data_IF_020734003103
#
_entry.id   IF_020734003103
#
_cell.length_a   1.000
_cell.length_b   1.000
_cell.length_c   1.000
_cell.angle_alpha   90.00
_cell.angle_beta   90.00
_cell.angle_gamma   90.00
#
_symmetry.space_group_name_H-M   'P 1'
#
loop_
_entity.id
_entity.type
_entity.pdbx_description
1 polymer ?
#
# COMPACT_ATOMS: atom_id res chain seq x y z
N UNK A 1 12.39 -18.27 -1.93
CA UNK A 1 13.82 -18.85 -2.40
C UNK A 1 14.24 -17.28 -2.83
N UNK A 2 13.59 -17.26 -4.26
CA UNK A 2 15.09 -15.72 -4.64
C UNK A 2 14.81 -14.32 -3.97
N UNK A 3 14.04 -14.19 -3.22
CA UNK A 3 13.43 -12.90 -2.10
C UNK A 3 14.23 -12.84 -0.87
N UNK A 4 15.14 -14.13 -0.54
CA UNK A 4 16.05 -13.89 0.34
C UNK A 4 17.45 -13.92 0.28
N UNK A 5 17.81 -14.10 -1.10
CA UNK A 5 19.20 -14.18 -2.04
C UNK A 5 18.98 -12.96 -2.67
N UNK A 6 18.29 -12.17 -2.74
CA UNK A 6 17.93 -10.58 -3.72
C UNK A 6 18.34 -10.00 -1.41
N UNK A 7 17.72 -9.98 -0.74
CA UNK A 7 17.99 -9.64 0.39
C UNK A 7 19.59 -9.68 1.33
N UNK A 8 19.89 -10.60 1.36
CA UNK A 8 21.36 -11.13 1.85
C UNK A 8 22.48 -10.29 0.70
N UNK A 9 21.89 -10.42 -0.20
CA UNK A 9 23.14 -9.42 -1.02
C UNK A 9 22.90 -7.83 -1.15
N UNK A 10 21.98 -7.16 -0.48
CA UNK A 10 22.01 -5.86 -0.66
C UNK A 10 22.56 -5.51 1.16
N UNK A 11 22.04 -7.25 1.91
CA UNK A 11 22.54 -6.82 3.44
C UNK A 11 24.34 -6.84 3.64
N UNK A 12 24.37 -7.81 2.62
CA UNK A 12 25.67 -7.52 2.29
C UNK A 12 26.60 -6.57 1.90
N UNK A 13 26.59 -6.03 0.86
CA UNK A 13 27.13 -4.39 0.70
C UNK A 13 26.33 -3.03 1.41
N UNK A 14 24.91 -3.72 1.92
CA UNK A 14 24.96 -2.37 2.80
C UNK A 14 26.06 -2.50 4.56
N UNK A 15 25.93 -3.79 4.33
CA UNK A 15 27.36 -3.79 6.03
C UNK A 15 28.39 -3.75 5.91
N UNK A 16 28.66 -3.97 4.36
CA UNK A 16 29.95 -3.81 4.16
C UNK A 16 30.74 -1.99 3.59
N UNK A 17 29.38 -1.19 3.09
CA UNK A 17 29.82 -0.28 2.42
C UNK A 17 29.49 0.94 3.90
N UNK A 18 28.38 0.21 5.13
CA UNK A 18 28.12 0.68 6.34
C UNK A 18 29.82 0.69 7.32
N UNK A 19 30.14 -0.61 7.10
CA UNK A 19 31.69 -0.69 7.61
C UNK A 19 32.68 0.60 6.81
N UNK A 20 32.93 0.57 5.92
CA UNK A 20 33.70 1.96 5.04
C UNK A 20 33.25 3.01 5.81
N UNK A 21 32.28 3.43 5.98
CA UNK A 21 31.78 4.62 6.40
C UNK A 21 31.78 4.88 7.76
N UNK A 22 31.86 3.69 8.62
CA UNK A 22 31.61 4.02 9.70
C UNK A 22 33.31 4.11 10.07
N UNK A 23 33.86 3.10 9.18
CA UNK A 23 35.37 3.77 9.75
C UNK A 23 36.41 4.25 9.76
N UNK A 24 35.57 5.54 8.71
CA UNK A 24 36.32 7.05 8.66
C UNK A 24 36.88 6.68 6.92
N UNK A 25 37.22 6.04 7.02
CA UNK A 25 37.67 5.64 5.15
C UNK A 25 37.27 6.47 4.20
N UNK A 26 36.05 7.10 3.77
CA UNK A 26 35.62 7.92 3.31
C UNK A 26 35.75 9.48 3.03
N UNK A 27 35.81 9.51 4.07
CA UNK A 27 36.96 11.05 4.50
C UNK A 27 37.70 11.01 4.50
N UNK A 28 38.54 9.84 4.33
CA UNK A 28 40.09 9.93 4.72
C UNK A 28 41.05 10.13 3.05
N UNK A 29 40.13 9.24 2.24
CA UNK A 29 40.30 8.93 1.12
C UNK A 29 39.40 9.12 0.11
N UNK A 30 38.97 10.27 -0.63
CA UNK A 30 37.92 10.51 -1.17
C UNK A 30 37.96 9.94 -2.85
N UNK A 31 39.26 9.49 -3.26
CA UNK A 31 39.49 8.54 -4.36
C UNK A 31 39.12 7.29 -4.02
N UNK A 32 39.40 6.55 -3.46
CA UNK A 32 39.26 5.30 -3.02
C UNK A 32 37.52 5.22 -2.86
N UNK A 33 36.73 5.98 -1.98
CA UNK A 33 35.29 6.10 -1.81
C UNK A 33 34.85 6.44 -3.34
N UNK A 34 34.98 7.26 -4.84
CA UNK A 34 34.93 7.23 -6.14
C UNK A 34 35.17 5.98 -6.88
N UNK A 35 36.13 5.03 -6.41
CA UNK A 35 36.31 4.00 -7.49
C UNK A 35 35.12 2.90 -6.60
N UNK A 36 34.92 3.11 -5.77
CA UNK A 36 33.55 2.03 -5.01
C UNK A 36 32.14 2.38 -5.33
N UNK A 37 31.80 3.62 -5.82
CA UNK A 37 30.86 4.47 -6.07
C UNK A 37 30.49 3.91 -7.51
N UNK A 38 31.64 3.93 -8.26
CA UNK A 38 31.80 3.60 -9.85
C UNK A 38 31.61 2.23 -10.04
N UNK A 39 32.00 1.33 -9.29
CA UNK A 39 31.62 -0.51 -8.95
C UNK A 39 30.82 -0.73 -8.85
N UNK A 40 29.72 -0.18 -7.90
CA UNK A 40 28.29 -0.11 -7.50
C UNK A 40 27.37 0.37 -8.57
N UNK A 41 28.45 1.63 -9.07
CA UNK A 41 27.11 1.93 -10.56
C UNK A 41 27.62 0.74 -11.33
N UNK A 42 28.69 0.15 -11.87
CA UNK A 42 28.99 -0.36 -13.08
C UNK A 42 27.71 -1.69 -12.47
N UNK A 43 27.92 -2.50 -11.45
CA UNK A 43 26.87 -3.51 -10.64
C UNK A 43 25.14 -3.13 -10.46
N UNK A 44 25.32 -1.94 -10.36
CA UNK A 44 24.03 -1.28 -10.64
C UNK A 44 23.22 -1.39 -11.76
N UNK A 45 23.95 -1.09 -13.04
CA UNK A 45 23.23 -1.37 -14.49
C UNK A 45 23.03 -2.85 -14.77
N UNK A 46 23.72 -3.75 -13.98
CA UNK A 46 23.14 -4.98 -14.81
C UNK A 46 22.33 -5.37 -13.30
N UNK A 47 21.83 -4.64 -12.29
CA UNK A 47 20.90 -4.82 -11.68
C UNK A 47 19.52 -4.59 -11.91
N UNK A 48 19.58 -3.05 -12.51
CA UNK A 48 18.54 -2.29 -12.76
C UNK A 48 17.02 -3.21 -13.67
N UNK A 49 18.06 -3.79 -14.97
CA UNK A 49 17.00 -4.96 -15.55
C UNK A 49 16.42 -5.45 -14.46
N UNK A 50 16.82 -6.65 -13.70
CA UNK A 50 16.02 -7.17 -12.89
C UNK A 50 15.11 -6.79 -11.85
N UNK A 51 15.73 -5.81 -11.31
CA UNK A 51 14.32 -5.20 -10.02
C UNK A 51 13.00 -4.66 -11.44
N UNK A 52 13.67 -4.30 -12.55
CA UNK A 52 12.55 -4.18 -13.58
C UNK A 52 11.81 -5.09 -13.80
N UNK A 53 12.19 -6.27 -14.11
CA UNK A 53 11.52 -7.75 -14.40
C UNK A 53 10.84 -7.61 -13.26
N UNK A 54 11.05 -7.67 -12.06
CA UNK A 54 10.82 -7.97 -10.32
C UNK A 54 9.44 -6.84 -10.36
N UNK A 55 9.30 -5.97 -10.68
CA UNK A 55 8.65 -4.85 -10.34
C UNK A 55 7.51 -5.03 -11.55
N UNK A 56 7.66 -5.52 -12.82
CA UNK A 56 6.88 -5.82 -13.82
C UNK A 56 5.89 -6.95 -13.24
N UNK A 57 6.67 -8.07 -12.26
CA UNK A 57 5.85 -9.47 -12.14
C UNK A 57 4.82 -8.99 -10.72
N UNK A 58 5.48 -8.43 -10.23
CA UNK A 58 4.98 -8.01 -8.78
C UNK A 58 3.30 -7.16 -9.11
N UNK A 59 3.80 -6.23 -10.05
CA UNK A 59 2.46 -5.59 -10.71
C UNK A 59 1.27 -6.66 -11.49
N UNK A 60 1.60 -7.23 -12.08
CA UNK A 60 0.80 -8.58 -12.56
C UNK A 60 0.28 -9.27 -11.41
N UNK A 61 0.85 -9.78 -10.59
CA UNK A 61 0.56 -10.59 -9.75
C UNK A 61 -0.74 -9.46 -8.61
N UNK A 62 -0.17 -8.65 -8.52
CA UNK A 62 -1.03 -7.46 -7.69
C UNK A 62 -2.48 -7.47 -8.62
N UNK A 63 -2.20 -7.16 -9.73
CA UNK A 63 -3.78 -7.01 -11.17
C UNK A 63 -4.63 -8.58 -10.65
N UNK A 64 -3.77 -9.55 -11.03
CA UNK A 64 -4.43 -10.54 -10.80
C UNK A 64 -5.18 -10.98 -9.50
N UNK A 65 -4.48 -11.07 -8.49
CA UNK A 65 -4.76 -11.29 -7.25
C UNK A 65 -6.28 -9.90 -6.76
N UNK A 66 -6.05 -8.89 -7.44
CA UNK A 66 -7.24 -7.86 -7.24
C UNK A 66 -8.53 -7.76 -8.16
N UNK A 67 -7.99 -8.47 -9.25
CA UNK A 67 -9.18 -8.61 -10.22
C UNK A 67 -10.66 -8.91 -10.05
N UNK A 68 -10.60 -9.64 -8.79
CA UNK A 68 -12.05 -9.90 -8.14
C UNK A 68 -12.39 -9.04 -6.97
N UNK A 69 -11.31 -7.94 -6.59
CA UNK A 69 -11.71 -7.56 -5.47
C UNK A 69 -12.00 -5.97 -5.75
N UNK A 70 -13.32 -5.74 -5.36
CA UNK A 70 -13.58 -4.02 -5.56
C UNK A 70 -13.49 -3.03 -4.45
N UNK A 71 -13.12 -3.51 -3.15
CA UNK A 71 -12.61 -3.16 -2.45
C UNK A 71 -10.96 -2.18 -2.27
N UNK A 72 -10.09 -2.83 -2.94
CA UNK A 72 -8.80 -2.17 -3.35
C UNK A 72 -9.19 -1.67 -4.81
N UNK A 73 -8.50 -0.18 -4.67
CA UNK A 73 -7.97 0.52 -5.71
C UNK A 73 -6.96 -0.20 -7.00
N UNK A 74 -6.98 -0.68 -8.05
CA UNK A 74 -5.41 -1.20 -9.01
C UNK A 74 -4.79 0.24 -9.44
N UNK A 75 -4.74 1.20 -9.08
CA UNK A 75 -4.19 2.65 -9.33
C UNK A 75 -3.85 3.09 -8.30
N UNK A 76 -2.61 3.98 -9.09
CA UNK A 76 -2.10 4.43 -7.45
C UNK A 76 -2.78 5.87 -6.94
N UNK A 77 -2.64 6.21 -5.75
CA UNK A 77 -3.21 7.16 -4.91
C UNK A 77 -4.11 8.67 -6.23
N UNK A 78 -2.97 8.91 -7.09
CA UNK A 78 -3.24 9.99 -7.40
C UNK A 78 -4.66 10.23 -8.81
N UNK A 79 -4.55 8.61 -8.74
CA UNK A 79 -5.60 8.24 -9.91
C UNK A 79 -6.64 7.19 -9.36
N UNK A 80 -6.71 7.07 -8.06
CA UNK A 80 -7.99 6.39 -7.55
C UNK A 80 -8.58 6.22 -8.06
N UNK A 81 -9.30 7.64 -8.06
CA UNK A 81 -11.10 8.18 -9.07
C UNK A 81 -11.07 7.88 -10.10
N UNK A 82 -10.23 7.00 -10.70
CA UNK A 82 -10.07 6.90 -12.34
C UNK A 82 -10.38 4.86 -12.22
N UNK A 83 -10.36 4.28 -11.38
CA UNK A 83 -10.85 3.21 -11.17
C UNK A 83 -12.50 2.96 -10.86
N UNK A 84 -13.24 2.61 -12.00
CA UNK A 84 -14.65 2.61 -12.47
C UNK A 84 -15.15 1.38 -11.19
N UNK A 85 -14.57 0.12 -10.88
CA UNK A 85 -14.72 -0.92 -9.67
C UNK A 85 -14.79 -0.24 -8.96
N UNK A 86 -13.78 0.25 -8.04
CA UNK A 86 -13.25 0.62 -6.73
C UNK A 86 -14.22 2.33 -6.52
N UNK A 87 -14.33 2.78 -7.21
CA UNK A 87 -15.64 4.08 -7.19
C UNK A 87 -16.93 3.67 -7.02
N UNK A 88 -17.44 2.73 -7.87
CA UNK A 88 -18.65 2.49 -8.06
C UNK A 88 -18.85 1.73 -6.44
N UNK A 89 -18.24 0.44 -6.42
CA UNK A 89 -18.09 0.34 -4.75
C UNK A 89 -17.91 0.83 -3.57
N UNK A 90 -17.67 2.21 -3.81
CA UNK A 90 -17.08 3.31 -2.53
C UNK A 90 -18.64 4.39 -2.67
N UNK A 91 -19.26 4.29 -4.04
CA UNK A 91 -20.59 4.95 -3.97
C UNK A 91 -21.89 4.19 -3.27
N UNK A 92 -21.64 3.00 -3.56
CA UNK A 92 -22.78 2.21 -2.41
C UNK A 92 -22.69 1.69 -1.28
N UNK A 93 -21.05 2.11 -0.62
CA UNK A 93 -20.67 2.36 0.58
C UNK A 93 -21.58 3.57 1.43
N UNK A 94 -21.66 4.23 0.60
CA UNK A 94 -21.61 5.97 1.13
C UNK A 94 -22.79 5.91 0.75
N UNK A 95 -23.68 5.69 0.05
CA UNK A 95 -25.54 5.54 0.09
C UNK A 95 -25.44 4.54 1.50
N UNK A 96 -25.23 3.42 1.30
CA UNK A 96 -25.67 2.54 2.68
C UNK A 96 -25.63 3.12 3.69
N UNK A 97 -23.95 3.23 3.91
CA UNK A 97 -23.74 4.70 5.69
C UNK A 97 -25.14 5.81 5.52
N UNK A 98 -25.47 6.12 4.49
CA UNK A 98 -26.52 7.49 4.55
C UNK A 98 -27.72 7.16 5.01
N UNK A 99 -28.20 6.19 4.29
CA UNK A 99 -29.51 5.29 3.72
C UNK A 99 -29.86 4.29 5.68
N UNK A 100 -29.17 3.68 5.85
CA UNK A 100 -28.88 2.53 6.54
C UNK A 100 -28.45 2.98 8.26
N UNK A 101 -27.59 4.66 8.42
CA UNK A 101 -27.44 4.85 9.21
C UNK A 101 -27.72 3.90 11.06
N UNK A 102 -27.37 3.46 11.68
CA UNK A 102 -27.75 2.45 12.70
C UNK A 102 -28.32 3.06 14.11
N UNK A 103 -27.46 4.39 13.92
CA UNK A 103 -28.17 4.81 15.42
C UNK A 103 -29.04 6.22 14.77
N UNK A 104 -30.13 6.23 13.13
CA UNK A 104 -30.89 6.94 12.95
C UNK A 104 -31.99 5.63 13.13
N UNK A 105 -31.56 4.49 12.67
CA UNK A 105 -32.46 3.90 12.79
C UNK A 105 -33.30 3.23 14.64
N UNK A 106 -32.22 3.51 14.92
CA UNK A 106 -32.55 3.31 16.75
C UNK A 106 -33.52 4.39 17.10
N UNK A 107 -32.87 5.44 17.05
CA UNK A 107 -33.47 6.80 17.61
C UNK A 107 -35.52 6.53 16.74
N UNK A 108 -35.32 6.24 15.19
CA UNK A 108 -36.57 5.92 14.76
C UNK A 108 -37.53 5.48 15.40
N UNK A 109 -36.71 4.22 15.57
CA UNK A 109 -37.70 2.98 16.22
C UNK A 109 -38.28 3.08 17.61
N UNK A 110 -37.21 3.53 18.34
CA UNK A 110 -37.23 4.58 19.61
C UNK A 110 -38.97 5.25 19.55
N UNK A 111 -38.30 6.34 19.00
CA UNK A 111 -40.00 6.91 18.56
C UNK A 111 -41.07 6.50 18.18
N UNK A 112 -40.99 5.53 17.20
CA UNK A 112 -42.69 4.77 16.96
C UNK A 112 -43.02 4.35 18.31
N UNK A 113 -42.44 3.19 18.87
CA UNK A 113 -42.38 2.12 19.94
C UNK A 113 -42.94 3.38 21.19
N UNK A 114 -42.30 4.57 21.76
CA UNK A 114 -42.62 5.68 22.37
C UNK A 114 -44.06 6.27 22.21
N UNK A 115 -44.53 6.73 20.53
CA UNK A 115 -45.79 6.68 20.04
C UNK A 115 -47.08 5.87 20.04
N UNK A 116 -46.41 4.47 20.02
CA UNK A 116 -47.43 3.45 20.31
C UNK A 116 -47.76 3.33 21.50
N UNK A 117 -47.10 3.13 22.89
CA UNK A 117 -47.20 2.87 23.90
C UNK A 117 -47.80 4.38 24.94
N UNK A 118 -47.61 5.80 24.22
CA UNK A 118 -48.63 6.37 24.67
C UNK A 118 -50.24 6.33 23.83
N UNK A 119 -50.44 6.29 22.73
CA UNK A 119 -51.38 5.75 22.12
C UNK A 119 -52.01 4.34 22.79
N UNK A 120 -51.42 3.38 22.88
CA UNK A 120 -52.12 2.79 24.45
C UNK A 120 -52.59 2.89 25.75
N UNK A 121 -51.59 4.01 26.00
CA UNK A 121 -52.25 4.62 26.94
C UNK A 121 -53.50 5.28 27.26
N UNK A 122 -53.61 5.46 26.25
CA UNK A 122 -54.58 6.76 26.07
C UNK A 122 -56.06 6.07 25.56
N UNK A 123 -55.87 4.74 25.38
CA UNK A 123 -57.20 4.02 25.03
C UNK A 123 -57.83 3.24 26.15
#
# INVERSE_FOLDING_TARGET
VFGVVSSIGHMIIAIVGLRVMLDGWAVVRPEVFAIYQFVEFVLGVFAAPLATVVRWVKGVVFVTLCFAKFDEALYPKPFDGSDSGANAFRAILVMEARYNNPIMLCVASWLLTDRMLKRAAAN
#
